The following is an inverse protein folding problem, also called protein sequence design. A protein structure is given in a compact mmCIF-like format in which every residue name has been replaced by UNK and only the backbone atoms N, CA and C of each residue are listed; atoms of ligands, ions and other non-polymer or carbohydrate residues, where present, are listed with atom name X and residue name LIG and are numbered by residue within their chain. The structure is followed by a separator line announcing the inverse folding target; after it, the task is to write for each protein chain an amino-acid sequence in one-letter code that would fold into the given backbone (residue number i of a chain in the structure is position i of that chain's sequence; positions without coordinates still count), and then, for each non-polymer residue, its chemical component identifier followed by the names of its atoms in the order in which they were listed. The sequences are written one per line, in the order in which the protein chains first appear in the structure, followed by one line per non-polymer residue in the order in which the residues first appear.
data_IF_765222649791
#
_entry.id   IF_765222649791
#
_cell.length_a   1.000
_cell.length_b   1.000
_cell.length_c   1.000
_cell.angle_alpha   90.00
_cell.angle_beta   90.00
_cell.angle_gamma   90.00
#
_symmetry.space_group_name_H-M   'P 1'
#
loop_
_entity.id
_entity.type
_entity.pdbx_description
1 polymer ?
#
# COMPACT_ATOMS: atom_id res chain seq x y z
N UNK A 1 -2.74 42.70 19.41
CA UNK A 1 -1.43 42.11 19.16
C UNK A 1 -1.99 41.95 17.71
N UNK A 2 -1.28 42.49 16.38
CA UNK A 2 -1.42 41.93 15.50
C UNK A 2 -1.11 40.74 14.53
N UNK A 3 -1.49 39.47 14.03
CA UNK A 3 0.02 38.57 13.43
C UNK A 3 -0.10 38.84 12.14
N UNK A 4 1.70 39.09 12.06
CA UNK A 4 1.90 38.97 10.66
C UNK A 4 1.42 38.50 9.36
N UNK A 5 0.88 39.06 8.23
CA UNK A 5 0.19 38.28 7.28
C UNK A 5 1.59 37.87 6.62
N UNK A 6 1.94 36.54 6.24
CA UNK A 6 3.29 36.17 5.76
C UNK A 6 2.06 35.44 4.14
N UNK A 7 2.94 36.67 3.22
CA UNK A 7 2.61 36.75 1.99
C UNK A 7 3.28 35.83 1.21
N UNK A 8 2.92 34.68 0.74
CA UNK A 8 4.07 32.96 0.16
C UNK A 8 3.88 33.98 -1.30
N UNK A 9 4.83 34.30 -1.68
CA UNK A 9 5.67 34.92 -3.27
C UNK A 9 5.06 33.37 -4.42
N UNK A 10 4.96 33.13 -5.02
CA UNK A 10 5.08 32.11 -6.17
C UNK A 10 6.00 32.60 -6.56
N UNK A 11 6.85 31.35 -6.67
CA UNK A 11 8.13 31.37 -7.89
C UNK A 11 7.77 31.12 -9.11
N UNK A 12 7.93 31.92 -10.20
CA UNK A 12 7.55 31.71 -11.57
C UNK A 12 8.53 30.86 -12.20
N UNK A 13 7.83 29.53 -11.94
CA UNK A 13 8.38 28.46 -12.35
C UNK A 13 8.68 28.33 -13.86
N UNK A 14 9.55 28.68 -14.66
CA UNK A 14 10.03 28.64 -16.02
C UNK A 14 9.37 27.00 -15.98
N UNK A 15 8.44 26.23 -17.02
CA UNK A 15 8.28 25.09 -16.57
C UNK A 15 9.71 24.24 -17.69
N UNK A 16 10.42 23.11 -16.92
CA UNK A 16 10.89 22.38 -17.65
C UNK A 16 10.30 21.65 -18.11
N UNK A 17 10.03 21.31 -19.75
CA UNK A 17 9.45 20.68 -20.19
C UNK A 17 9.78 19.19 -19.87
N UNK A 18 9.31 18.69 -19.29
CA UNK A 18 9.46 17.09 -18.97
C UNK A 18 9.45 16.41 -20.26
N UNK A 19 10.47 15.81 -20.62
CA UNK A 19 10.93 14.98 -21.77
C UNK A 19 10.38 13.73 -21.25
N UNK A 20 9.49 12.82 -21.63
CA UNK A 20 9.19 11.78 -21.03
C UNK A 20 10.07 10.66 -22.50
N UNK A 21 10.22 9.21 -21.98
CA UNK A 21 11.64 8.47 -22.98
C UNK A 21 10.21 8.79 -24.36
N UNK A 22 11.27 8.04 -25.41
CA UNK A 22 10.95 7.86 -26.75
C UNK A 22 10.12 6.68 -26.68
N UNK A 23 9.39 6.35 -27.54
CA UNK A 23 8.93 5.08 -27.57
C UNK A 23 9.46 4.03 -27.73
N UNK A 24 10.47 4.23 -28.70
CA UNK A 24 11.50 3.46 -28.77
C UNK A 24 12.50 2.87 -28.00
N UNK A 25 12.97 3.95 -27.36
CA UNK A 25 13.50 3.51 -26.15
C UNK A 25 12.50 3.07 -24.97
N UNK A 26 11.52 3.17 -25.09
CA UNK A 26 10.40 2.52 -23.80
C UNK A 26 10.35 1.72 -24.32
N UNK A 27 10.29 0.81 -25.43
CA UNK A 27 9.66 -0.42 -25.96
C UNK A 27 11.02 -1.58 -25.96
N UNK A 28 12.00 -0.93 -25.88
CA UNK A 28 13.31 -1.49 -26.26
C UNK A 28 13.56 -1.95 -24.62
N UNK A 29 13.83 -0.94 -23.18
CA UNK A 29 13.63 -1.35 -21.90
C UNK A 29 12.73 -2.35 -21.39
N UNK A 30 11.35 -2.07 -21.94
CA UNK A 30 10.52 -3.06 -21.99
C UNK A 30 10.95 -4.57 -22.20
N UNK A 31 11.69 -4.40 -24.00
CA UNK A 31 12.11 -6.29 -23.85
C UNK A 31 13.53 -6.78 -22.96
N UNK A 32 14.03 -5.68 -22.76
CA UNK A 32 15.63 -6.21 -21.61
C UNK A 32 14.65 -6.37 -20.47
N UNK A 33 13.94 -5.74 -19.85
CA UNK A 33 13.49 -5.96 -18.52
C UNK A 33 12.69 -7.39 -18.56
N UNK A 34 11.63 -7.70 -19.62
CA UNK A 34 10.65 -9.07 -19.50
C UNK A 34 11.83 -9.73 -20.20
N UNK A 35 12.70 -10.41 -20.44
CA UNK A 35 13.52 -11.21 -21.02
C UNK A 35 14.71 -11.34 -20.00
N UNK A 36 14.87 -10.54 -18.85
CA UNK A 36 15.51 -10.80 -17.71
C UNK A 36 15.42 -11.62 -16.47
N UNK A 37 16.25 -12.37 -16.05
CA UNK A 37 15.91 -13.45 -15.09
C UNK A 37 15.66 -12.62 -13.58
N UNK A 38 14.74 -13.20 -12.78
CA UNK A 38 13.43 -13.14 -11.62
C UNK A 38 15.08 -12.92 -10.59
N UNK A 39 14.96 -11.45 -10.13
CA UNK A 39 16.31 -11.24 -9.12
C UNK A 39 16.04 -10.97 -8.00
N UNK A 40 14.77 -11.54 -7.35
CA UNK A 40 13.49 -12.08 -6.20
C UNK A 40 14.60 -12.81 -5.37
N UNK A 41 14.17 -13.12 -3.81
CA UNK A 41 15.06 -14.27 -3.16
C UNK A 41 14.48 -15.81 -3.80
N UNK A 42 12.63 -15.56 -4.01
CA UNK A 42 12.26 -16.48 -4.86
C UNK A 42 12.47 -17.07 -6.10
N UNK A 43 12.99 -15.96 -6.76
CA UNK A 43 13.72 -16.43 -8.53
C UNK A 43 12.86 -16.56 -9.22
N UNK A 44 11.14 -16.44 -8.94
CA UNK A 44 10.05 -16.49 -9.41
C UNK A 44 8.81 -15.44 -9.05
N UNK A 45 7.90 -15.00 -10.12
CA UNK A 45 6.96 -14.33 -10.16
C UNK A 45 6.20 -14.65 -9.02
N UNK A 46 5.44 -14.41 -7.61
CA UNK A 46 4.06 -15.15 -6.83
C UNK A 46 2.94 -15.78 -7.66
N UNK A 47 2.27 -16.39 -8.06
CA UNK A 47 1.36 -17.28 -8.61
C UNK A 47 0.20 -16.48 -8.85
N UNK A 48 -0.53 -15.89 -7.28
CA UNK A 48 -1.34 -15.34 -6.99
C UNK A 48 -1.08 -13.41 -7.79
N UNK A 49 -0.32 -13.21 -8.48
CA UNK A 49 -0.32 -11.78 -8.84
C UNK A 49 0.23 -11.92 -10.40
N UNK A 50 0.60 -13.19 -10.81
CA UNK A 50 1.42 -13.45 -12.07
C UNK A 50 0.26 -13.03 -13.20
N UNK A 51 -0.86 -12.87 -12.99
CA UNK A 51 -2.38 -12.74 -14.27
C UNK A 51 -1.88 -11.23 -14.29
N UNK A 52 -1.93 -10.21 -12.96
CA UNK A 52 -1.80 -8.66 -12.91
C UNK A 52 -0.77 -8.57 -13.68
N UNK A 53 0.92 -9.18 -13.28
CA UNK A 53 1.63 -8.82 -13.86
C UNK A 53 1.35 -8.88 -15.59
N UNK A 54 1.07 -9.88 -16.33
CA UNK A 54 0.66 -9.95 -17.70
C UNK A 54 -0.17 -9.41 -18.38
N UNK A 55 -0.93 -9.22 -17.31
CA UNK A 55 -1.89 -7.56 -17.85
C UNK A 55 -1.26 -6.72 -18.37
N UNK A 56 -0.89 -6.21 -17.84
CA UNK A 56 -0.09 -4.72 -17.61
C UNK A 56 1.32 -5.11 -18.42
N UNK A 57 2.02 -6.00 -18.19
CA UNK A 57 2.88 -6.11 -19.21
C UNK A 57 2.28 -6.29 -20.76
N UNK A 58 1.22 -6.75 -20.95
CA UNK A 58 0.38 -7.27 -22.14
C UNK A 58 0.50 -5.60 -23.03
N UNK A 59 0.43 -4.38 -21.87
CA UNK A 59 -0.07 -3.37 -22.84
C UNK A 59 1.23 -2.43 -23.07
N UNK A 60 1.05 -2.05 -24.12
CA UNK A 60 2.61 -1.10 -24.81
C UNK A 60 2.81 0.06 -23.71
N UNK A 61 1.93 0.70 -23.24
CA UNK A 61 2.34 1.87 -21.98
C UNK A 61 2.75 1.25 -20.65
N UNK A 62 2.75 0.06 -20.16
CA UNK A 62 3.08 -0.31 -19.27
C UNK A 62 4.26 -1.59 -19.38
N UNK A 63 5.23 -1.71 -18.03
CA UNK A 63 6.03 -2.89 -18.00
C UNK A 63 6.22 -3.08 -16.52
N UNK A 64 6.20 -4.03 -15.41
CA UNK A 64 6.52 -4.37 -14.69
C UNK A 64 7.80 -4.41 -14.25
N UNK A 65 8.64 -3.59 -13.44
CA UNK A 65 9.62 -3.42 -12.77
C UNK A 65 10.25 -4.63 -11.92
N UNK A 66 9.35 -4.61 -10.60
CA UNK A 66 9.11 -5.74 -9.68
C UNK A 66 7.59 -5.91 -9.05
N UNK A 67 7.18 -7.08 -8.55
CA UNK A 67 6.12 -8.03 -8.10
C UNK A 67 6.37 -8.95 -7.01
N UNK A 68 5.13 -8.34 -6.02
CA UNK A 68 5.13 -9.43 -4.50
C UNK A 68 3.43 -9.14 -4.83
N UNK A 69 3.07 -10.80 -4.20
CA UNK A 69 1.42 -11.04 -4.40
C UNK A 69 1.29 -10.36 -2.10
N UNK A 70 1.97 -10.03 -2.07
CA UNK A 70 1.76 -10.05 -0.24
C UNK A 70 2.90 -11.09 0.06
N UNK A 71 3.14 -10.87 1.58
CA UNK A 71 4.15 -11.99 2.70
C UNK A 71 3.95 -11.79 4.07
N UNK A 72 4.18 -12.57 4.62
CA UNK A 72 4.15 -12.72 6.14
C UNK A 72 5.57 -13.04 6.38
N UNK A 73 6.32 -12.42 6.84
CA UNK A 73 7.73 -12.88 7.03
C UNK A 73 8.17 -12.86 8.68
N UNK A 74 8.79 -13.87 9.11
CA UNK A 74 9.57 -13.55 10.34
C UNK A 74 10.94 -13.24 10.64
N UNK A 75 11.25 -11.70 10.95
CA UNK A 75 13.00 -11.50 10.83
C UNK A 75 13.17 -11.81 12.39
N UNK A 76 14.08 -11.92 12.29
CA UNK A 76 15.38 -11.72 13.33
C UNK A 76 16.45 -10.78 13.00
N UNK A 77 16.64 -9.67 13.76
CA UNK A 77 17.26 -8.20 14.07
C UNK A 77 18.44 -8.96 14.62
N UNK A 78 20.05 -9.04 14.31
CA UNK A 78 21.42 -9.37 15.22
C UNK A 78 21.49 -7.81 15.94
N UNK A 79 21.73 -8.42 16.96
CA UNK A 79 22.10 -7.64 18.14
C UNK A 79 23.33 -6.29 18.04
N UNK A 80 23.63 -6.46 16.56
CA UNK A 80 24.92 -5.77 15.90
C UNK A 80 24.06 -4.17 15.48
N UNK A 81 25.33 -3.28 16.62
CA UNK A 81 24.54 -1.70 16.39
C UNK A 81 24.76 -1.08 15.26
N UNK A 82 25.15 -1.78 14.17
CA UNK A 82 25.20 -0.97 13.10
C UNK A 82 23.97 -0.44 12.09
N UNK A 83 24.15 0.50 11.72
CA UNK A 83 22.70 1.74 11.36
C UNK A 83 22.54 1.05 10.00
N UNK A 84 22.75 0.01 9.55
CA UNK A 84 22.33 -0.48 7.64
C UNK A 84 21.31 -1.71 8.35
N UNK A 85 20.16 -1.96 8.31
CA UNK A 85 19.20 -2.50 8.45
C UNK A 85 19.07 -3.35 7.31
N UNK A 86 19.82 -3.55 6.12
CA UNK A 86 19.53 -4.48 5.15
C UNK A 86 21.03 -6.10 5.26
N UNK A 87 22.42 -5.90 6.36
CA UNK A 87 22.80 -6.61 6.50
C UNK A 87 22.66 -7.69 7.48
N UNK A 88 22.37 -7.15 8.47
CA UNK A 88 22.01 -8.53 9.56
C UNK A 88 20.48 -8.70 9.46
N UNK A 89 19.68 -8.55 9.17
CA UNK A 89 18.03 -9.00 9.15
C UNK A 89 18.38 -10.91 8.22
N UNK A 90 18.37 -11.94 9.52
CA UNK A 90 18.09 -12.94 8.94
C UNK A 90 16.15 -13.17 9.39
N UNK A 91 16.11 -14.28 7.71
CA UNK A 91 15.05 -14.37 7.45
C UNK A 91 14.66 -15.74 7.73
N UNK A 92 13.77 -15.79 9.48
CA UNK A 92 13.57 -17.37 10.06
C UNK A 92 12.04 -17.60 9.54
N UNK A 93 11.32 -17.37 8.75
CA UNK A 93 10.00 -17.59 8.11
C UNK A 93 9.66 -16.83 6.95
N UNK A 94 8.95 -17.40 5.75
CA UNK A 94 8.63 -16.02 4.91
C UNK A 94 7.74 -17.32 4.20
N UNK A 95 6.30 -16.54 4.32
CA UNK A 95 5.40 -17.24 3.12
C UNK A 95 4.35 -16.11 2.67
N UNK A 96 3.92 -16.35 1.18
CA UNK A 96 3.27 -15.92 0.80
C UNK A 96 1.84 -15.89 0.41
N UNK A 97 2.00 -17.32 1.11
CA UNK A 97 0.35 -17.83 1.86
C UNK A 97 0.19 -17.85 2.96
N UNK A 98 -1.24 -18.35 3.86
CA UNK A 98 -1.96 -18.20 4.73
C UNK A 98 -0.59 -19.51 5.61
N UNK A 99 -0.45 -18.82 6.62
CA UNK A 99 0.07 -19.21 7.78
C UNK A 99 -0.74 -20.61 8.16
N UNK A 100 0.26 -22.06 8.51
CA UNK A 100 0.07 -23.25 9.17
C UNK A 100 -0.62 -22.88 10.59
N UNK A 101 -1.11 -23.88 11.44
CA UNK A 101 -0.75 -24.00 12.87
C UNK A 101 0.29 -24.08 13.40
N UNK A 102 0.83 -23.42 14.45
CA UNK A 102 2.20 -23.70 15.07
C UNK A 102 3.43 -23.56 14.56
N UNK A 103 2.97 -22.40 13.00
CA UNK A 103 4.40 -22.20 11.88
C UNK A 103 4.88 -21.01 12.96
N UNK A 104 4.72 -20.21 13.47
CA UNK A 104 5.16 -19.38 13.75
C UNK A 104 6.10 -19.91 15.53
N UNK A 105 5.62 -20.32 16.07
CA UNK A 105 6.25 -21.23 17.32
C UNK A 105 7.61 -22.26 16.93
N UNK A 106 7.27 -22.38 15.76
CA UNK A 106 8.28 -23.42 15.39
C UNK A 106 9.64 -23.35 14.57
N UNK A 107 8.79 -21.41 14.28
CA UNK A 107 9.80 -20.49 13.48
C UNK A 107 10.93 -19.91 14.18
N UNK A 108 10.26 -20.09 15.80
CA UNK A 108 10.94 -18.94 16.80
C UNK A 108 11.71 -20.21 17.72
N UNK A 109 11.51 -21.47 17.51
CA UNK A 109 12.07 -22.60 18.51
C UNK A 109 13.45 -22.48 18.50
N UNK A 110 14.60 -21.89 17.83
CA UNK A 110 15.64 -21.88 17.77
C UNK A 110 16.26 -20.91 17.42
N UNK A 111 15.41 -19.38 17.84
CA UNK A 111 16.06 -18.05 17.31
C UNK A 111 17.15 -17.22 18.48
N UNK A 112 17.97 -16.69 18.26
CA UNK A 112 18.64 -16.13 19.09
C UNK A 112 19.07 -14.84 19.00
N UNK A 113 18.07 -14.31 18.48
CA UNK A 113 18.02 -12.91 18.26
C UNK A 113 16.78 -12.19 18.68
N UNK A 114 16.40 -10.91 18.28
CA UNK A 114 15.05 -10.25 18.22
C UNK A 114 14.18 -10.12 17.38
N UNK A 115 13.36 -11.50 17.67
CA UNK A 115 12.33 -11.59 16.50
C UNK A 115 11.24 -10.30 16.32
N UNK A 116 10.84 -10.17 15.14
CA UNK A 116 9.45 -9.25 14.55
C UNK A 116 8.85 -9.90 13.15
N UNK A 117 7.61 -10.14 13.73
CA UNK A 117 6.89 -10.23 12.81
C UNK A 117 6.39 -9.56 11.76
N UNK A 118 6.29 -9.41 10.94
CA UNK A 118 6.05 -8.83 9.53
C UNK A 118 4.75 -9.13 8.89
N UNK A 119 3.91 -8.62 8.37
CA UNK A 119 2.58 -8.67 7.26
C UNK A 119 3.11 -7.70 6.53
N UNK A 120 3.22 -7.88 4.87
CA UNK A 120 3.57 -7.17 3.81
C UNK A 120 2.43 -7.07 3.23
N UNK A 121 1.55 -6.12 2.30
CA UNK A 121 0.68 -6.38 1.45
C UNK A 121 1.44 -6.80 -0.04
N UNK A 122 0.68 -7.16 -0.74
CA UNK A 122 1.19 -6.84 -2.14
C UNK A 122 1.38 -5.41 -2.42
N UNK A 123 2.65 -5.52 -3.61
CA UNK A 123 3.51 -4.21 -4.43
C UNK A 123 3.92 -4.32 -5.44
N UNK A 124 3.30 -3.49 -6.23
CA UNK A 124 3.58 -3.59 -7.70
C UNK A 124 4.89 -2.15 -8.09
N UNK A 125 5.83 -2.18 -9.00
CA UNK A 125 6.27 -1.05 -9.44
C UNK A 125 6.73 -1.04 -10.80
N UNK A 126 5.41 -0.51 -11.13
CA UNK A 126 5.04 -0.55 -12.77
C UNK A 126 5.97 1.35 -13.42
N UNK A 127 7.14 0.51 -14.19
CA UNK A 127 7.66 1.47 -15.03
C UNK A 127 6.01 2.17 -16.23
N UNK A 128 5.71 3.49 -16.33
CA UNK A 128 4.83 3.79 -17.00
C UNK A 128 5.42 4.91 -18.48
N UNK A 129 4.86 4.77 -19.89
CA UNK A 129 5.78 5.49 -21.15
C UNK A 129 5.23 6.43 -20.56
N UNK A 130 4.61 7.53 -20.50
CA UNK A 130 4.10 9.13 -20.16
C UNK A 130 3.77 9.19 -18.73
N UNK A 131 3.80 9.99 -18.70
CA UNK A 131 3.36 10.78 -17.01
C UNK A 131 1.60 10.48 -16.91
N UNK A 132 0.70 10.44 -18.28
CA UNK A 132 -0.56 10.60 -18.20
C UNK A 132 -0.88 9.43 -18.19
N UNK A 133 -0.12 7.92 -18.48
CA UNK A 133 -0.43 6.40 -18.59
C UNK A 133 0.06 6.58 -16.88
N UNK A 134 0.72 6.99 -16.43
CA UNK A 134 0.49 7.13 -14.51
C UNK A 134 -0.26 7.61 -13.79
N UNK A 135 -1.18 8.71 -14.50
CA UNK A 135 -2.50 9.20 -13.93
C UNK A 135 -3.03 8.04 -13.87
N UNK A 136 -3.43 7.81 -15.66
CA UNK A 136 -4.28 6.87 -15.46
C UNK A 136 -4.49 5.28 -13.97
N UNK A 137 -3.05 5.31 -14.32
CA UNK A 137 -2.83 3.62 -13.68
C UNK A 137 -2.93 4.09 -12.29
N UNK A 138 -2.32 5.46 -11.84
CA UNK A 138 -2.63 5.61 -10.09
C UNK A 138 -3.86 5.67 -10.08
N UNK A 139 -5.08 6.45 -10.97
CA UNK A 139 -6.57 6.84 -10.35
C UNK A 139 -7.03 5.26 -10.18
N UNK A 140 -6.43 4.21 -10.97
CA UNK A 140 -7.16 2.98 -11.05
C UNK A 140 -6.98 1.99 -9.88
N UNK A 141 -5.75 2.40 -9.55
CA UNK A 141 -5.03 1.65 -8.23
C UNK A 141 -6.32 2.89 -6.97
N UNK A 142 -5.86 3.55 -6.82
CA UNK A 142 -6.59 4.46 -5.94
C UNK A 142 -8.37 4.00 -5.82
N UNK A 143 -8.35 3.65 -7.00
CA UNK A 143 -10.29 3.73 -6.90
C UNK A 143 -10.42 1.94 -6.52
N UNK A 144 -9.23 0.86 -6.88
CA UNK A 144 -9.41 -0.04 -6.07
C UNK A 144 -9.09 -0.61 -5.00
N UNK A 145 -8.87 0.84 -3.89
CA UNK A 145 -8.43 1.01 -2.89
C UNK A 145 -6.91 0.78 -2.19
N UNK A 146 -6.09 0.99 -3.61
CA UNK A 146 -4.67 1.06 -3.22
C UNK A 146 -4.34 2.14 -2.70
N UNK A 147 -4.68 2.80 -1.55
CA UNK A 147 -4.71 4.06 -1.22
C UNK A 147 -3.83 5.53 -1.27
N UNK A 148 -2.48 3.95 -0.72
CA UNK A 148 -0.74 4.42 -0.82
C UNK A 148 -0.30 4.72 -1.95
N UNK A 149 -0.61 4.25 -3.25
CA UNK A 149 -0.13 4.54 -4.39
C UNK A 149 0.94 5.33 -4.74
N UNK A 150 1.52 5.76 -5.69
CA UNK A 150 2.09 7.19 -6.12
C UNK A 150 2.93 7.30 -7.68
N UNK A 151 2.91 8.10 -8.08
CA UNK A 151 3.85 8.14 -9.22
C UNK A 151 5.48 8.85 -8.40
N UNK A 152 6.34 8.29 -9.19
CA UNK A 152 7.84 8.70 -8.77
C UNK A 152 8.71 8.85 -9.84
N UNK A 153 9.52 9.85 -10.38
CA UNK A 153 10.04 10.42 -11.43
C UNK A 153 11.38 10.36 -10.80
N UNK A 154 12.00 9.46 -12.00
CA UNK A 154 13.34 9.24 -11.60
C UNK A 154 14.21 11.01 -11.94
N UNK A 155 15.51 10.74 -12.00
CA UNK A 155 16.51 12.31 -12.06
C UNK A 155 16.71 11.87 -14.05
N UNK A 156 16.06 10.63 -14.48
CA UNK A 156 16.60 10.40 -16.19
C UNK A 156 15.09 10.75 -16.52
N UNK A 157 14.02 11.40 -15.79
CA UNK A 157 12.35 11.38 -16.39
C UNK A 157 11.91 10.09 -16.58
N UNK A 158 12.37 8.96 -16.14
CA UNK A 158 11.83 7.20 -16.12
C UNK A 158 10.17 8.08 -15.30
N UNK A 159 9.32 7.57 -15.63
CA UNK A 159 7.84 7.63 -14.78
C UNK A 159 7.65 6.33 -13.94
N UNK A 160 7.61 6.10 -13.29
CA UNK A 160 7.11 4.65 -12.60
C UNK A 160 5.65 4.80 -11.23
N UNK A 161 4.98 3.93 -11.58
CA UNK A 161 3.81 3.38 -10.74
C UNK A 161 4.19 2.67 -9.11
N UNK A 162 4.11 2.91 -8.30
CA UNK A 162 4.01 2.34 -7.09
C UNK A 162 2.27 1.67 -6.88
N UNK A 163 2.51 0.85 -6.92
CA UNK A 163 0.76 0.37 -6.12
C UNK A 163 1.04 -0.31 -4.93
N UNK A 164 0.27 0.15 -3.63
CA UNK A 164 0.34 -0.03 -2.72
C UNK A 164 -1.03 -0.03 -1.83
N UNK A 165 -1.07 -0.80 -0.93
CA UNK A 165 -2.63 -0.61 -0.06
C UNK A 165 -2.16 -0.33 1.40
N UNK A 166 -2.50 0.35 2.24
CA UNK A 166 -2.73 0.08 3.46
C UNK A 166 -2.26 -0.38 4.85
N UNK A 167 -2.56 -1.65 4.28
CA UNK A 167 -2.13 -2.98 5.03
C UNK A 167 -1.15 -3.09 5.72
N UNK A 168 -1.04 -3.65 6.85
CA UNK A 168 0.28 -3.98 7.37
C UNK A 168 0.84 -4.09 8.97
N UNK A 169 1.10 -4.99 9.27
CA UNK A 169 1.17 -5.54 10.81
C UNK A 169 2.97 -5.93 10.98
N UNK A 170 2.74 -5.30 12.16
CA UNK A 170 4.79 -4.97 12.43
C UNK A 170 4.38 -5.08 13.96
N UNK A 171 5.13 -6.79 14.46
CA UNK A 171 4.88 -6.88 15.87
C UNK A 171 6.43 -7.49 16.34
N UNK A 172 6.94 -7.01 17.30
CA UNK A 172 8.32 -7.50 17.80
C UNK A 172 7.48 -8.66 19.24
N UNK A 173 8.35 -9.76 18.62
CA UNK A 173 7.74 -11.45 19.44
C UNK A 173 8.84 -11.28 20.24
N UNK A 174 10.36 -10.78 20.46
CA UNK A 174 11.44 -11.41 20.99
C UNK A 174 12.43 -10.30 21.15
N UNK A 175 13.37 -9.85 22.50
CA UNK A 175 14.34 -9.48 22.92
C UNK A 175 15.26 -9.99 22.79
N UNK A 176 16.85 -10.24 22.43
CA UNK A 176 18.17 -11.01 22.31
C UNK A 176 17.69 -12.20 22.79
N UNK A 177 16.92 -13.04 21.91
CA UNK A 177 16.70 -14.19 22.20
C UNK A 177 14.87 -14.73 23.27
N UNK A 178 15.09 -13.68 23.86
CA UNK A 178 14.06 -13.96 24.87
C UNK A 178 13.01 -13.54 24.43
N UNK A 179 11.75 -14.67 23.70
CA UNK A 179 10.24 -14.16 23.68
C UNK A 179 9.67 -13.84 24.68
N UNK A 180 9.02 -12.69 24.47
CA UNK A 180 8.16 -11.64 25.17
C UNK A 180 7.28 -12.03 25.21
N UNK A 181 5.87 -13.33 24.41
CA UNK A 181 4.73 -13.36 23.86
C UNK A 181 4.49 -14.83 24.04
N UNK A 182 3.13 -15.51 24.91
CA UNK A 182 2.36 -16.30 24.43
C UNK A 182 2.26 -17.41 23.53
N UNK A 183 2.58 -18.60 23.41
CA UNK A 183 2.14 -19.48 22.55
C UNK A 183 0.18 -19.31 21.89
N UNK A 184 -0.23 -18.95 22.84
CA UNK A 184 -1.77 -18.54 22.37
C UNK A 184 -1.51 -17.36 21.55
N UNK A 185 -0.65 -16.44 22.36
CA UNK A 185 -0.38 -14.88 21.45
C UNK A 185 -0.49 -15.47 20.10
N UNK A 186 0.53 -16.20 19.92
CA UNK A 186 1.28 -16.83 18.95
C UNK A 186 0.40 -17.13 17.40
N UNK A 187 -0.76 -18.10 18.20
CA UNK A 187 -1.47 -18.37 17.20
C UNK A 187 -2.80 -17.17 17.09
N UNK A 188 -3.14 -16.33 17.57
CA UNK A 188 -3.62 -15.27 17.84
C UNK A 188 -2.79 -14.09 16.66
N UNK A 189 -1.73 -13.95 16.46
CA UNK A 189 -0.81 -13.21 15.77
C UNK A 189 -0.96 -14.05 14.31
N UNK A 190 -0.73 -15.38 14.10
CA UNK A 190 -1.41 -16.23 12.85
C UNK A 190 -2.57 -15.64 12.23
N UNK A 191 -3.14 -15.72 13.10
CA UNK A 191 -4.74 -15.52 12.75
C UNK A 191 -5.24 -14.19 12.26
N UNK A 192 -4.62 -13.20 12.71
CA UNK A 192 -4.18 -11.89 12.44
C UNK A 192 -4.04 -11.72 11.31
N UNK A 193 -2.38 -12.50 10.57
CA UNK A 193 -2.10 -12.39 9.53
C UNK A 193 -2.85 -12.99 8.34
N UNK A 194 -3.35 -13.66 8.58
CA UNK A 194 -3.99 -14.87 7.30
C UNK A 194 -5.15 -13.74 7.37
N UNK A 195 -5.76 -13.38 8.28
CA UNK A 195 -6.80 -12.56 8.01
C UNK A 195 -6.22 -11.10 7.20
N UNK A 196 -5.73 -10.48 7.36
CA UNK A 196 -4.64 -9.61 6.70
C UNK A 196 -4.52 -9.89 5.12
N UNK A 197 -3.78 -11.06 4.78
CA UNK A 197 -3.61 -11.93 3.89
C UNK A 197 -4.90 -12.01 2.84
N UNK A 198 -6.13 -12.34 3.01
CA UNK A 198 -7.31 -12.70 2.61
C UNK A 198 -7.42 -11.35 2.42
N UNK A 199 -7.32 -10.32 2.99
CA UNK A 199 -7.85 -9.19 2.81
C UNK A 199 -7.26 -8.46 1.63
N UNK A 200 -5.72 -8.61 1.76
CA UNK A 200 -5.12 -8.27 0.66
C UNK A 200 -5.10 -8.95 -0.81
N UNK A 201 -5.29 -10.14 -0.84
CA UNK A 201 -5.99 -11.27 -1.94
C UNK A 201 -7.16 -10.18 -2.56
N UNK A 202 -8.27 -10.01 -1.65
CA UNK A 202 -9.39 -9.73 -2.10
C UNK A 202 -9.48 -8.24 -2.63
N UNK A 203 -7.90 -7.62 -2.44
CA UNK A 203 -8.14 -5.97 -2.70
C UNK A 203 -7.05 -5.82 -3.94
N UNK A 204 -6.03 -7.06 -4.37
CA UNK A 204 -5.37 -7.54 -5.62
C UNK A 204 -6.24 -7.60 -6.66
N UNK A 205 -7.28 -8.62 -6.02
CA UNK A 205 -8.73 -9.04 -7.30
C UNK A 205 -9.46 -7.78 -7.42
N UNK A 206 -9.43 -7.04 -6.64
CA UNK A 206 -10.23 -5.60 -7.22
C UNK A 206 -9.43 -4.98 -7.98
N UNK A 207 -8.27 -4.88 -7.81
CA UNK A 207 -7.65 -3.92 -8.21
C UNK A 207 -7.24 -4.60 -9.74
N UNK A 208 -6.94 -6.09 -10.12
CA UNK A 208 -6.95 -7.02 -11.77
C UNK A 208 -8.46 -6.64 -12.06
N UNK A 209 -9.28 -5.97 -11.24
CA UNK A 209 -10.65 -5.91 -12.37
C UNK A 209 -10.68 -4.59 -12.73
N UNK A 210 -10.43 -3.91 -12.01
CA UNK A 210 -10.40 -2.30 -12.56
C UNK A 210 -9.19 -2.11 -13.53
N UNK A 211 -8.28 -3.42 -13.79
CA UNK A 211 -7.27 -2.95 -14.64
C UNK A 211 -7.69 -3.54 -16.14
N UNK A 212 -9.27 -3.86 -16.08
CA UNK A 212 -9.63 -4.20 -17.17
C UNK A 212 -10.11 -3.35 -17.24
N UNK A 213 -10.82 -2.54 -16.68
CA UNK A 213 -11.73 -1.14 -17.41
C UNK A 213 -10.27 -0.10 -17.57
N UNK A 214 -9.33 -0.40 -17.79
CA UNK A 214 -8.07 0.71 -17.61
C UNK A 214 -8.15 0.81 -19.51
N UNK A 215 -8.95 1.67 -20.00
CA UNK A 215 -8.98 1.97 -21.28
C UNK A 215 -8.38 2.83 -21.73
N UNK A 216 -7.36 2.71 -22.84
CA UNK A 216 -6.70 3.62 -23.28
C UNK A 216 -7.31 4.83 -24.48
N UNK A 217 -8.16 5.85 -22.87
CA UNK A 217 -8.83 7.19 -23.34
C UNK A 217 -7.99 8.17 -23.93
N UNK A 218 -7.40 8.48 -25.14
CA UNK A 218 -7.16 9.53 -25.19
C UNK A 218 -8.56 10.66 -25.23
N UNK A 219 -8.95 11.02 -24.34
CA UNK A 219 -9.87 12.95 -24.58
C UNK A 219 -9.34 13.78 -23.59
N UNK A 220 -8.48 14.50 -24.64
CA UNK A 220 -8.03 15.82 -23.89
C UNK A 220 -8.90 16.45 -23.86
N UNK A 221 -9.32 17.04 -22.70
CA UNK A 221 -10.17 17.84 -21.87
C UNK A 221 -11.26 17.94 -20.61
N UNK A 222 -11.39 16.26 -20.20
CA UNK A 222 -12.29 16.28 -19.07
C UNK A 222 -11.39 16.41 -17.40
N UNK A 223 -11.84 17.41 -16.84
CA UNK A 223 -11.29 17.57 -15.39
C UNK A 223 -10.89 16.80 -14.56
N UNK A 224 -10.23 16.98 -14.00
CA UNK A 224 -9.53 16.37 -12.85
C UNK A 224 -10.35 16.40 -11.66
N UNK A 225 -11.97 16.68 -11.44
CA UNK A 225 -12.48 16.97 -10.31
C UNK A 225 -13.31 15.42 -9.27
N UNK A 226 -12.86 14.37 -9.92
CA UNK A 226 -13.55 12.86 -10.04
C UNK A 226 -12.91 11.80 -8.48
N UNK A 227 -11.62 12.23 -8.40
CA UNK A 227 -10.71 11.27 -7.63
C UNK A 227 -10.32 11.42 -6.29
N UNK A 228 -10.72 13.37 -5.82
CA UNK A 228 -10.52 13.45 -4.52
C UNK A 228 -11.81 13.29 -3.92
N UNK A 229 -11.78 12.48 -2.47
CA UNK A 229 -12.83 12.10 -1.93
C UNK A 229 -12.84 12.96 -0.87
N UNK A 230 -12.23 14.30 -1.12
CA UNK A 230 -12.53 15.96 -0.40
C UNK A 230 -13.29 16.92 -1.22
N UNK A 231 -14.17 16.87 -0.64
CA UNK A 231 -15.21 18.16 -0.66
C UNK A 231 -14.33 19.62 -0.71
N UNK A 232 -14.16 19.99 -1.66
CA UNK A 232 -13.26 21.36 -1.61
C UNK A 232 -14.04 22.31 -0.47
N UNK A 233 -13.54 22.48 0.52
CA UNK A 233 -13.96 23.79 1.76
C UNK A 233 -13.92 25.16 0.62
N UNK A 234 -14.71 25.16 -0.40
CA UNK A 234 -15.12 26.83 -0.69
C UNK A 234 -15.35 27.88 0.29
N UNK A 235 -14.50 28.17 0.74
CA UNK A 235 -14.69 29.49 1.36
C UNK A 235 -15.53 30.32 0.55
N UNK A 236 -16.66 30.48 0.66
CA UNK A 236 -17.52 31.06 -0.15
C UNK A 236 -17.64 32.70 0.60
N UNK A 237 -16.78 33.75 0.88
CA UNK A 237 -16.50 34.64 1.59
C UNK A 237 -18.13 36.06 0.39
N UNK A 238 -19.36 35.78 0.82
CA UNK A 238 -20.31 36.88 0.79
C UNK A 238 -21.60 36.55 1.13
N UNK A 239 -21.77 37.43 2.22
CA UNK A 239 -22.71 37.19 2.83
C UNK A 239 -24.06 37.37 1.59
N UNK A 240 -25.53 37.11 2.11
CA UNK A 240 -26.80 37.48 2.32
C UNK A 240 -26.95 37.12 3.78
N UNK A 241 -27.57 37.31 4.24
CA UNK A 241 -28.57 37.66 6.08
C UNK A 241 -29.79 37.18 5.32
N UNK A 242 -30.14 35.91 5.72
CA UNK A 242 -31.48 35.79 6.28
C UNK A 242 -32.25 34.45 6.15
N UNK A 243 -31.68 33.69 7.39
CA UNK A 243 -33.07 32.74 7.84
C UNK A 243 -31.98 32.29 9.33
N UNK A 244 -32.70 32.42 10.68
CA UNK A 244 -32.73 31.77 11.45
C UNK A 244 -33.43 30.05 11.52
N UNK A 245 -32.79 29.01 12.50
CA UNK A 245 -33.40 28.30 13.04
C UNK A 245 -31.98 27.52 13.35
N UNK A 246 -31.48 27.15 14.48
CA UNK A 246 -30.55 25.88 15.13
C UNK A 246 -32.06 25.23 15.91
N UNK A 247 -31.93 24.11 16.12
CA UNK A 247 -30.85 23.86 16.87
C UNK A 247 -30.29 22.53 17.06
N UNK A 248 -29.09 21.91 17.21
CA UNK A 248 -28.34 21.46 18.47
C UNK A 248 -29.15 20.38 19.06
N UNK A 249 -29.14 19.18 18.78
CA UNK A 249 -28.80 17.97 19.93
C UNK A 249 -28.65 16.83 19.72
N UNK A 250 -27.28 16.35 19.83
CA UNK A 250 -27.83 14.50 20.39
C UNK A 250 -26.55 14.10 20.31
N UNK A 251 -25.73 14.25 21.38
CA UNK A 251 -24.82 13.67 21.88
C UNK A 251 -25.51 13.14 23.75
N UNK A 252 -24.68 12.00 23.85
CA UNK A 252 -24.69 11.10 25.09
C UNK A 252 -26.43 10.30 25.43
N UNK A 253 -25.65 9.23 25.37
CA UNK A 253 -25.26 7.95 26.51
C UNK A 253 -25.98 6.91 26.48
N UNK A 254 -25.46 5.64 26.37
CA UNK A 254 -25.90 4.15 27.22
C UNK A 254 -26.51 3.89 28.33
N UNK A 255 -26.97 2.78 28.20
CA UNK A 255 -26.90 1.90 29.35
C UNK A 255 -26.24 0.48 29.75
N UNK A 256 -25.49 0.08 30.91
CA UNK A 256 -25.44 -0.97 31.14
C UNK A 256 -26.35 -1.62 31.93
N UNK A 257 -26.70 -2.93 31.81
CA UNK A 257 -27.23 -3.64 32.79
C UNK A 257 -27.20 -5.03 32.71
N UNK A 258 -26.59 -5.50 33.81
CA UNK A 258 -26.02 -6.94 34.36
C UNK A 258 -26.73 -7.53 35.49
N UNK A 259 -27.19 -8.39 35.75
CA UNK A 259 -27.87 -9.11 37.35
C UNK A 259 -29.54 -8.86 37.31
N UNK A 260 -30.19 -10.03 37.47
CA UNK A 260 -30.31 -10.84 38.06
C UNK A 260 -31.12 -11.20 39.38
N UNK A 261 -31.76 -12.22 39.27
CA UNK A 261 -32.54 -12.97 40.69
C UNK A 261 -33.83 -13.19 40.15
N UNK A 262 -34.06 -15.05 40.25
CA UNK A 262 -35.06 -15.79 40.99
C UNK A 262 -36.44 -15.33 42.12
N UNK A 263 -37.46 -15.63 41.45
CA UNK A 263 -38.01 -16.88 42.40
C UNK A 263 -39.40 -16.48 41.98
N UNK A 264 -40.25 -18.19 42.35
CA UNK A 264 -41.68 -18.45 42.62
C UNK A 264 -42.57 -18.54 41.22
N UNK A 265 -43.02 -19.42 40.59
CA UNK A 265 -44.06 -20.23 40.82
C UNK A 265 -44.06 -21.76 40.58
#
# INVERSE_FOLDING_TARGET
MSHPHVEFSRPSARAKHFTTSSPDKFAKEKREILQAADLSRKGAIDARIEHVVEHLNARPQYFTTSSCSGRTVLLSEGSSGDTVRKKGCVWLNVSHELLGQGELELSLSSHTGSAVLKFEPFILHVRCHTLEDARKLLATSIGAGCRNSGIMISKTGSVHVAVRTTLSMEVPLSQNGNLLVSAQYLEFLGSEANAKMAKNWARLERFSAALRDLQGTSRPGEDCRVFCGVRPLHHDRRKNADELNDPMDCLVSLPSLFEGALSSS
#
